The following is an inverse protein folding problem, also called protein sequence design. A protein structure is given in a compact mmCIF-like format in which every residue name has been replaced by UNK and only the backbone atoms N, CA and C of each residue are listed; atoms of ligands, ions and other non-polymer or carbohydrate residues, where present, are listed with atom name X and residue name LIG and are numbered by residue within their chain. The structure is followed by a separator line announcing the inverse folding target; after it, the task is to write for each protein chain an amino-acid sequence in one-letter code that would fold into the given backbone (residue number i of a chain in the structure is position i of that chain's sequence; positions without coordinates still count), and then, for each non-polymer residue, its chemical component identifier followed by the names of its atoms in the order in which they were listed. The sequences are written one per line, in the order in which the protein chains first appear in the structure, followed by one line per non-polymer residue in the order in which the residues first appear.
data_IF_546814783222
#
_entry.id   IF_546814783222
#
_cell.length_a   1.000
_cell.length_b   1.000
_cell.length_c   1.000
_cell.angle_alpha   90.00
_cell.angle_beta   90.00
_cell.angle_gamma   90.00
#
_symmetry.space_group_name_H-M   'P 1'
#
loop_
_entity.id
_entity.type
_entity.pdbx_description
1 polymer ?
#
# COMPACT_ATOMS: atom_id res chain seq x y z
N UNK A 1 -33.60 -38.31 -9.61
CA UNK A 1 -32.76 -38.20 -8.60
C UNK A 1 -31.47 -38.90 -8.46
N UNK A 2 -29.84 -38.67 -7.67
CA UNK A 2 -28.88 -39.13 -8.06
C UNK A 2 -29.06 -40.75 -6.91
N UNK A 3 -28.94 -41.87 -8.20
CA UNK A 3 -28.57 -42.90 -7.07
C UNK A 3 -27.68 -42.79 -6.01
N UNK A 4 -26.38 -42.45 -6.07
CA UNK A 4 -24.90 -41.89 -5.23
C UNK A 4 -24.45 -40.80 -4.60
N UNK A 5 -24.11 -40.88 -3.86
CA UNK A 5 -23.33 -39.70 -3.27
C UNK A 5 -22.11 -38.75 -4.16
N UNK A 6 -21.78 -39.95 -4.85
CA UNK A 6 -20.48 -39.83 -5.52
C UNK A 6 -19.10 -38.76 -5.00
N UNK A 7 -19.13 -38.72 -3.57
CA UNK A 7 -18.19 -37.81 -3.03
C UNK A 7 -16.75 -38.42 -2.71
N UNK A 8 -15.52 -38.08 -3.07
CA UNK A 8 -14.42 -38.61 -2.84
C UNK A 8 -14.11 -39.23 -1.83
N UNK A 9 -13.65 -40.77 -1.67
CA UNK A 9 -13.23 -40.87 -0.17
C UNK A 9 -12.12 -40.58 -0.22
N UNK A 10 -11.68 -41.02 0.89
CA UNK A 10 -10.17 -41.35 1.64
C UNK A 10 -9.51 -41.89 0.69
N UNK A 11 -9.88 -42.94 -0.08
CA UNK A 11 -9.52 -43.98 -0.92
C UNK A 11 -9.26 -44.03 -2.17
N UNK A 12 -9.73 -42.54 -2.89
CA UNK A 12 -9.85 -41.70 -4.05
C UNK A 12 -10.92 -42.54 -4.75
N UNK A 13 -11.35 -43.49 -4.39
CA UNK A 13 -12.95 -44.26 -5.07
C UNK A 13 -13.91 -43.14 -4.99
N UNK A 14 -14.66 -42.82 -5.43
CA UNK A 14 -16.33 -42.32 -5.36
C UNK A 14 -17.10 -43.00 -4.23
N UNK A 15 -17.99 -42.46 -3.00
CA UNK A 15 -19.11 -42.86 -2.71
C UNK A 15 -20.22 -43.22 -3.18
N UNK A 16 -20.44 -44.76 -2.35
CA UNK A 16 -21.54 -45.57 -3.20
C UNK A 16 -22.41 -45.65 -2.63
N UNK A 17 -22.65 -44.84 -1.02
CA UNK A 17 -23.92 -44.50 -0.48
C UNK A 17 -24.70 -43.76 -1.42
N UNK A 18 -25.79 -43.44 -0.81
CA UNK A 18 -27.20 -43.15 -1.72
C UNK A 18 -27.19 -41.90 -0.63
N UNK A 19 -27.29 -40.64 -1.87
CA UNK A 19 -27.82 -39.44 -1.06
C UNK A 19 -29.50 -39.26 -0.57
N UNK A 20 -28.95 -38.46 0.75
CA UNK A 20 -30.15 -38.36 1.27
C UNK A 20 -31.46 -37.55 0.29
N UNK A 21 -32.71 -37.67 0.72
CA UNK A 21 -34.02 -37.32 0.10
C UNK A 21 -33.83 -35.72 -0.31
N UNK A 22 -33.42 -35.64 -1.60
CA UNK A 22 -34.11 -34.03 -2.08
C UNK A 22 -32.44 -33.41 -1.70
N UNK A 23 -31.47 -34.31 -1.49
CA UNK A 23 -29.63 -33.42 -1.73
C UNK A 23 -29.09 -34.59 -2.44
N UNK A 24 -27.74 -34.13 -2.89
CA UNK A 24 -26.92 -34.20 -3.83
C UNK A 24 -26.25 -34.89 -2.89
N UNK A 25 -25.85 -35.53 -1.76
CA UNK A 25 -24.92 -35.86 -0.97
C UNK A 25 -25.08 -37.07 0.12
N UNK A 26 -25.20 -37.99 0.53
CA UNK A 26 -25.00 -38.75 1.66
C UNK A 26 -25.08 -37.96 3.11
N UNK A 27 -25.14 -38.79 4.16
CA UNK A 27 -25.06 -38.61 5.07
C UNK A 27 -23.35 -38.16 6.09
N UNK A 28 -22.47 -38.87 5.90
CA UNK A 28 -21.53 -38.81 5.71
C UNK A 28 -20.41 -37.64 4.91
N UNK A 29 -21.16 -37.22 3.79
CA UNK A 29 -20.35 -36.14 2.93
C UNK A 29 -21.12 -35.00 2.56
N UNK A 30 -21.53 -34.67 3.67
CA UNK A 30 -22.18 -33.17 3.65
C UNK A 30 -23.57 -33.27 3.26
N UNK A 31 -24.34 -34.64 3.10
CA UNK A 31 -25.55 -35.05 3.02
C UNK A 31 -26.88 -34.20 4.33
N UNK A 32 -26.19 -34.03 5.56
CA UNK A 32 -26.75 -33.13 7.08
C UNK A 32 -26.54 -31.73 6.93
N UNK A 33 -25.72 -31.44 6.03
CA UNK A 33 -24.96 -29.71 5.85
C UNK A 33 -26.51 -28.97 5.74
N UNK A 34 -26.43 -27.99 6.30
CA UNK A 34 -27.83 -27.29 5.75
C UNK A 34 -26.76 -25.58 5.82
N UNK A 35 -25.91 -25.90 5.26
CA UNK A 35 -24.92 -24.39 4.87
C UNK A 35 -24.78 -23.83 6.18
N UNK A 36 -24.25 -22.28 5.89
CA UNK A 36 -24.30 -21.55 7.00
C UNK A 36 -25.83 -20.77 7.17
N UNK A 37 -26.06 -20.08 7.92
CA UNK A 37 -27.47 -19.40 8.65
C UNK A 37 -27.43 -18.37 7.41
N UNK A 38 -28.14 -17.96 7.08
CA UNK A 38 -28.12 -16.20 7.03
C UNK A 38 -27.45 -15.46 7.75
N UNK A 39 -26.57 -14.47 7.07
CA UNK A 39 -25.75 -13.77 7.79
C UNK A 39 -25.23 -14.00 8.72
N UNK A 40 -24.06 -15.58 8.62
CA UNK A 40 -23.22 -15.83 8.91
C UNK A 40 -22.16 -15.06 8.53
N UNK A 41 -20.66 -15.00 9.56
CA UNK A 41 -19.81 -14.27 9.19
C UNK A 41 -18.60 -15.33 9.23
N UNK A 42 -18.77 -16.27 9.88
CA UNK A 42 -17.65 -17.29 9.79
C UNK A 42 -16.55 -17.79 8.78
N UNK A 43 -16.95 -17.29 7.73
CA UNK A 43 -16.13 -17.24 6.87
C UNK A 43 -15.64 -15.90 6.28
N UNK A 44 -15.60 -14.55 6.93
CA UNK A 44 -15.01 -13.60 7.20
C UNK A 44 -13.99 -13.79 7.96
N UNK A 45 -12.59 -13.18 7.71
CA UNK A 45 -11.48 -13.28 7.81
C UNK A 45 -11.04 -12.08 8.56
N UNK A 46 -10.72 -11.10 7.81
CA UNK A 46 -9.91 -9.58 7.84
C UNK A 46 -10.79 -8.61 7.70
N UNK A 47 -12.34 -9.05 6.90
CA UNK A 47 -13.75 -7.77 6.80
C UNK A 47 -12.96 -6.89 5.31
N UNK A 48 -11.44 -6.61 5.27
CA UNK A 48 -11.12 -5.72 4.61
C UNK A 48 -12.24 -5.30 3.08
N UNK A 49 -12.84 -6.42 2.27
CA UNK A 49 -13.27 -6.52 1.24
C UNK A 49 -14.87 -6.67 1.68
N UNK A 50 -15.22 -6.43 2.67
CA UNK A 50 -16.69 -6.89 3.04
C UNK A 50 -17.24 -5.33 2.39
N UNK A 51 -18.51 -5.02 1.87
CA UNK A 51 -19.55 -4.63 1.61
C UNK A 51 -19.78 -3.52 2.27
N UNK A 52 -20.17 -3.62 3.40
CA UNK A 52 -20.93 -3.36 4.45
C UNK A 52 -20.30 -2.81 5.65
N UNK A 53 -19.96 -1.57 6.52
CA UNK A 53 -19.40 -1.54 7.59
C UNK A 53 -19.80 -2.13 9.18
N UNK A 54 -19.38 -2.60 9.32
CA UNK A 54 -19.69 -2.99 11.03
C UNK A 54 -19.84 -2.14 11.61
N UNK A 55 -20.95 -1.83 13.31
CA UNK A 55 -21.24 -0.99 13.74
C UNK A 55 -20.24 0.10 14.43
N UNK A 56 -19.30 -0.55 14.69
CA UNK A 56 -18.56 0.19 14.95
C UNK A 56 -17.51 0.87 14.60
N UNK A 57 -17.44 0.00 13.29
CA UNK A 57 -16.91 1.18 11.84
C UNK A 57 -17.70 2.21 11.60
N UNK A 58 -18.93 1.95 11.44
CA UNK A 58 -19.90 3.14 10.99
C UNK A 58 -19.71 4.35 12.24
N UNK A 59 -19.45 4.12 13.64
CA UNK A 59 -19.59 5.05 14.40
C UNK A 59 -18.27 5.61 14.07
N UNK A 60 -17.22 5.04 13.88
CA UNK A 60 -15.92 5.66 13.94
C UNK A 60 -15.87 6.69 12.45
N UNK A 61 -16.18 6.38 11.31
CA UNK A 61 -17.06 6.96 10.09
C UNK A 61 -17.34 8.17 10.16
N UNK A 62 -18.46 7.95 10.90
CA UNK A 62 -19.00 9.13 11.87
C UNK A 62 -18.26 10.26 12.11
N UNK A 63 -17.24 10.27 13.14
CA UNK A 63 -16.42 10.55 14.03
C UNK A 63 -15.13 11.32 13.45
N UNK A 64 -14.78 10.65 11.84
CA UNK A 64 -14.11 10.95 11.17
C UNK A 64 -13.33 12.52 10.69
N UNK A 65 -12.83 13.73 11.23
CA UNK A 65 -12.91 14.66 10.77
C UNK A 65 -12.27 15.00 9.59
N UNK A 66 -12.37 15.30 8.04
CA UNK A 66 -11.85 15.27 6.78
C UNK A 66 -11.08 16.70 7.08
N UNK A 67 -9.89 17.16 6.88
CA UNK A 67 -9.23 18.37 6.44
C UNK A 67 -9.72 18.84 5.18
N UNK A 68 -8.97 20.07 5.43
CA UNK A 68 -9.42 20.47 3.64
C UNK A 68 -7.85 20.13 3.16
N UNK A 69 -8.15 20.20 1.96
CA UNK A 69 -6.82 19.79 0.48
C UNK A 69 -5.58 20.56 1.00
N UNK A 70 -6.06 22.30 1.58
CA UNK A 70 -4.80 22.76 1.54
C UNK A 70 -4.38 22.67 2.83
N UNK A 71 -5.25 22.14 4.11
CA UNK A 71 -4.16 21.51 5.60
C UNK A 71 -3.17 20.60 4.92
N UNK A 72 -3.81 19.59 4.56
CA UNK A 72 -2.64 18.37 3.79
C UNK A 72 -1.58 18.85 3.32
N UNK A 73 -1.56 19.93 2.29
CA UNK A 73 -0.79 20.26 1.36
C UNK A 73 0.15 21.25 2.06
N UNK A 74 -0.10 22.07 3.00
CA UNK A 74 0.29 22.44 4.44
C UNK A 74 1.10 21.58 5.05
N UNK A 75 0.67 20.90 5.60
CA UNK A 75 1.73 19.78 6.54
C UNK A 75 2.45 18.73 5.15
N UNK A 76 2.22 18.86 4.24
CA UNK A 76 3.32 18.02 3.27
C UNK A 76 4.33 18.87 3.27
N UNK A 77 4.34 20.53 2.98
CA UNK A 77 5.47 21.13 2.51
C UNK A 77 5.96 21.87 3.98
N UNK A 78 5.60 21.39 5.10
CA UNK A 78 6.59 21.21 6.84
C UNK A 78 6.96 20.00 6.39
N UNK A 79 6.91 18.70 6.02
CA UNK A 79 7.72 16.99 6.03
C UNK A 79 8.50 17.80 4.75
N UNK A 80 8.41 18.07 4.08
CA UNK A 80 9.26 18.10 2.48
C UNK A 80 10.36 19.42 3.14
N UNK A 81 10.30 20.35 3.75
CA UNK A 81 11.20 21.23 4.96
C UNK A 81 12.27 20.11 5.45
N UNK A 82 11.11 19.73 6.64
CA UNK A 82 12.21 18.80 7.32
C UNK A 82 13.08 17.65 6.62
N UNK A 83 12.08 16.92 5.77
CA UNK A 83 13.33 15.76 4.95
C UNK A 83 14.77 16.37 4.27
N UNK A 84 14.28 17.44 3.72
CA UNK A 84 16.00 18.46 3.06
C UNK A 84 16.74 19.01 4.21
N UNK A 85 15.96 19.51 5.55
CA UNK A 85 16.85 20.14 6.84
C UNK A 85 17.70 18.44 7.46
N UNK A 86 16.87 17.56 7.27
CA UNK A 86 17.41 16.14 7.93
C UNK A 86 18.27 15.56 6.71
N UNK A 87 18.27 16.00 5.30
CA UNK A 87 19.12 15.35 4.07
C UNK A 87 20.03 16.23 4.84
N UNK A 88 20.44 17.33 4.40
CA UNK A 88 21.61 18.29 4.77
C UNK A 88 22.40 18.15 5.81
N UNK A 89 21.74 17.94 6.93
CA UNK A 89 22.15 17.27 8.17
C UNK A 89 23.13 15.86 8.44
N UNK A 90 22.37 15.49 7.27
CA UNK A 90 23.13 13.62 7.18
C UNK A 90 23.77 13.36 6.23
N UNK A 91 23.80 14.60 5.22
CA UNK A 91 25.07 14.77 4.13
C UNK A 91 26.61 14.72 5.21
N UNK A 92 26.83 14.03 4.48
CA UNK A 92 28.16 13.88 5.39
C UNK A 92 28.39 12.92 6.99
N UNK A 93 27.55 12.72 7.28
CA UNK A 93 27.33 11.43 8.52
C UNK A 93 27.28 10.27 8.19
N UNK A 94 28.11 9.29 8.08
CA UNK A 94 28.16 8.03 8.19
C UNK A 94 27.62 7.05 9.05
N UNK A 95 26.45 6.98 9.28
CA UNK A 95 25.62 5.49 9.52
C UNK A 95 25.87 5.21 11.18
N UNK A 96 24.34 4.07 11.27
CA UNK A 96 24.62 3.50 12.25
C UNK A 96 24.96 1.93 11.38
N UNK A 97 25.74 1.65 12.55
CA UNK A 97 26.65 0.60 12.41
C UNK A 97 25.78 -0.46 13.58
N UNK A 98 24.54 -1.35 12.33
CA UNK A 98 24.37 -2.45 12.67
C UNK A 98 25.19 -3.60 12.72
N UNK A 99 25.72 -4.32 13.64
CA UNK A 99 27.08 -5.31 13.47
C UNK A 99 26.06 -6.44 13.78
N UNK A 100 26.06 -7.28 12.98
CA UNK A 100 25.18 -8.87 13.42
C UNK A 100 26.37 -9.81 13.53
N UNK A 101 26.23 -10.59 15.09
CA UNK A 101 27.65 -11.17 15.05
C UNK A 101 26.65 -12.40 14.95
N UNK A 102 27.27 -13.18 13.80
CA UNK A 102 26.91 -14.21 13.10
C UNK A 102 28.03 -15.32 13.79
N UNK A 103 27.20 -16.70 13.73
CA UNK A 103 28.40 -17.71 13.97
C UNK A 103 28.42 -18.77 12.73
N UNK A 104 29.59 -18.89 12.10
CA UNK A 104 29.24 -19.44 11.22
C UNK A 104 29.61 -20.75 11.40
N UNK A 105 29.50 -22.29 10.78
CA UNK A 105 30.22 -23.87 11.00
C UNK A 105 31.24 -23.83 10.36
N UNK A 106 31.69 -24.48 10.01
CA UNK A 106 32.73 -25.64 9.47
C UNK A 106 33.13 -26.34 9.60
N UNK A 107 32.39 -27.64 9.23
CA UNK A 107 33.39 -29.14 9.88
C UNK A 107 32.95 -28.91 11.31
N UNK A 108 32.37 -28.64 11.63
CA UNK A 108 31.77 -28.49 12.93
C UNK A 108 32.80 -27.75 14.09
N UNK A 109 33.47 -26.81 13.40
CA UNK A 109 34.07 -25.71 14.36
C UNK A 109 33.36 -24.27 14.06
N UNK A 110 32.97 -23.67 15.47
CA UNK A 110 31.95 -22.72 15.55
C UNK A 110 33.45 -21.60 15.20
N UNK A 111 32.95 -21.02 14.03
CA UNK A 111 33.85 -19.13 14.25
C UNK A 111 33.27 -18.16 14.00
N UNK A 112 33.31 -17.19 14.58
CA UNK A 112 32.58 -15.42 14.79
C UNK A 112 32.77 -14.85 13.78
N UNK A 113 31.46 -15.01 13.02
CA UNK A 113 31.53 -14.01 11.38
C UNK A 113 31.03 -12.63 11.99
N UNK A 114 31.73 -11.34 11.97
CA UNK A 114 30.65 -10.27 12.09
C UNK A 114 30.65 -9.63 11.12
N UNK A 115 29.27 -9.28 10.79
CA UNK A 115 28.80 -9.16 9.47
C UNK A 115 28.24 -7.09 9.98
N UNK A 116 28.95 -6.39 9.34
CA UNK A 116 28.54 -4.92 9.84
C UNK A 116 27.84 -4.28 8.42
N UNK A 117 26.58 -4.15 8.74
CA UNK A 117 26.01 -3.41 7.66
C UNK A 117 25.30 -1.92 7.81
N UNK A 118 26.09 -0.74 6.99
CA UNK A 118 25.64 0.22 6.94
C UNK A 118 24.59 0.86 6.23
N UNK A 119 23.14 1.17 7.47
CA UNK A 119 22.14 1.98 6.41
C UNK A 119 21.98 3.50 6.52
N UNK A 120 22.02 3.90 5.39
CA UNK A 120 21.52 5.26 5.00
C UNK A 120 20.35 5.50 5.05
N UNK A 121 19.85 6.61 5.36
CA UNK A 121 18.31 6.98 5.53
C UNK A 121 17.54 7.24 4.05
N UNK A 122 16.77 6.35 3.34
CA UNK A 122 16.74 6.92 1.90
C UNK A 122 16.12 7.84 2.15
N UNK A 123 16.34 9.24 2.19
CA UNK A 123 15.60 10.53 1.95
C UNK A 123 14.88 11.00 0.99
N UNK A 124 15.92 10.23 -0.36
CA UNK A 124 15.29 10.50 -1.77
C UNK A 124 13.73 10.19 -2.22
N UNK A 125 13.89 9.06 -1.87
CA UNK A 125 12.25 8.43 -1.65
C UNK A 125 11.20 8.96 -0.47
N UNK A 126 11.41 9.66 0.25
CA UNK A 126 10.83 10.27 1.22
C UNK A 126 10.19 11.76 0.65
N UNK A 127 11.21 12.27 -0.23
CA UNK A 127 11.33 13.80 -0.67
C UNK A 127 10.46 13.39 -1.96
N UNK A 128 10.91 12.41 -2.83
CA UNK A 128 9.97 12.21 -3.84
C UNK A 128 8.29 11.93 -3.72
N UNK A 129 8.13 10.95 -2.58
CA UNK A 129 6.94 11.09 -2.16
C UNK A 129 6.26 11.80 -1.43
N UNK A 130 6.92 12.54 -1.12
CA UNK A 130 5.73 14.10 -0.47
C UNK A 130 5.87 15.10 -1.92
N UNK A 131 7.21 14.94 -2.59
CA UNK A 131 6.62 15.71 -4.01
C UNK A 131 5.25 15.80 -5.13
N UNK A 132 5.80 14.05 -4.52
CA UNK A 132 4.67 13.41 -5.45
C UNK A 132 3.58 13.95 -5.11
N UNK A 133 3.12 13.52 -3.59
CA UNK A 133 2.00 14.09 -3.24
C UNK A 133 1.49 15.30 -3.31
N UNK A 134 2.48 16.38 -2.90
CA UNK A 134 2.26 17.65 -3.50
C UNK A 134 1.35 17.84 -4.81
N UNK A 135 1.70 18.02 -5.36
CA UNK A 135 1.57 17.37 -6.57
C UNK A 135 0.08 17.17 -6.95
N UNK A 136 -0.14 15.78 -6.79
CA UNK A 136 -1.66 15.40 -6.52
C UNK A 136 -2.68 16.44 -5.71
N UNK A 137 -2.23 16.86 -4.86
CA UNK A 137 -2.65 17.45 -4.18
C UNK A 137 -3.32 18.99 -4.12
N UNK A 138 -2.88 19.82 -5.08
CA UNK A 138 -2.77 20.48 -5.87
C UNK A 138 -3.33 20.77 -7.23
N UNK A 139 -3.57 19.28 -7.60
CA UNK A 139 -4.51 19.20 -8.90
C UNK A 139 -5.22 19.16 -8.37
N UNK A 140 -5.47 18.14 -7.27
CA UNK A 140 -7.36 18.14 -6.75
C UNK A 140 -7.97 19.60 -6.09
N UNK A 141 -6.94 20.68 -5.49
CA UNK A 141 -7.17 21.51 -5.41
C UNK A 141 -7.75 22.68 -6.67
N UNK A 142 -6.79 22.88 -7.34
CA UNK A 142 -7.30 23.38 -8.53
C UNK A 142 -8.74 22.68 -9.34
N UNK A 143 -8.83 21.67 -8.91
CA UNK A 143 -10.23 20.49 -9.68
C UNK A 143 -11.49 21.60 -8.66
N UNK A 144 -11.28 21.34 -7.21
CA UNK A 144 -11.94 22.06 -6.91
C UNK A 144 -12.35 23.41 -6.56
N UNK A 145 -11.21 24.22 -6.44
CA UNK A 145 -11.30 25.43 -7.58
C UNK A 145 -12.12 26.08 -8.76
N UNK A 146 -11.99 25.43 -9.39
CA UNK A 146 -12.75 25.12 -10.57
C UNK A 146 -14.06 24.82 -11.09
N UNK A 147 -14.30 24.30 -9.75
CA UNK A 147 -16.07 23.69 -9.74
C UNK A 147 -16.16 23.10 -10.80
N UNK A 148 -15.40 22.06 -11.36
CA UNK A 148 -15.92 20.95 -12.08
C UNK A 148 -16.25 19.49 -11.50
N UNK A 149 -17.29 19.08 -11.64
CA UNK A 149 -18.00 17.99 -10.87
C UNK A 149 -17.24 16.42 -11.94
N UNK A 150 -16.96 15.72 -10.89
CA UNK A 150 -16.62 13.91 -11.10
C UNK A 150 -16.75 13.51 -12.57
N UNK A 151 -16.94 13.90 -13.80
CA UNK A 151 -16.97 13.53 -14.61
C UNK A 151 -15.81 14.08 -15.88
N UNK A 152 -15.03 15.06 -15.81
CA UNK A 152 -14.26 15.88 -16.82
C UNK A 152 -13.26 15.22 -16.45
N UNK A 153 -12.69 14.40 -17.01
CA UNK A 153 -11.21 13.77 -17.18
C UNK A 153 -10.20 15.09 -17.53
N UNK A 154 -9.44 15.23 -16.53
CA UNK A 154 -8.26 16.56 -16.80
C UNK A 154 -7.39 15.87 -17.74
N UNK A 155 -7.57 16.64 -19.23
CA UNK A 155 -7.44 16.47 -20.15
C UNK A 155 -6.66 17.72 -21.31
N UNK A 156 -6.09 18.31 -20.10
CA UNK A 156 -5.16 19.62 -20.34
C UNK A 156 -4.16 19.96 -19.33
N UNK A 157 -3.34 19.02 -19.62
CA UNK A 157 -1.74 19.65 -18.80
C UNK A 157 -1.45 20.25 -20.55
N UNK A 158 -1.62 21.75 -20.60
CA UNK A 158 -0.76 22.45 -21.46
C UNK A 158 0.70 22.39 -21.09
N UNK A 159 1.54 21.61 -21.89
CA UNK A 159 2.96 21.95 -21.73
C UNK A 159 3.42 23.44 -22.45
N UNK A 160 3.39 24.49 -21.77
CA UNK A 160 4.00 25.97 -21.94
C UNK A 160 5.08 25.87 -22.35
N UNK A 161 5.73 25.52 -23.20
CA UNK A 161 7.21 25.48 -24.19
C UNK A 161 8.01 27.06 -23.39
N UNK A 162 8.49 26.77 -22.74
CA UNK A 162 9.38 28.14 -22.38
C UNK A 162 10.85 28.06 -23.32
N UNK A 163 10.70 29.34 -24.32
CA UNK A 163 11.47 29.44 -25.67
C UNK A 163 12.86 29.51 -24.69
N UNK A 164 14.10 28.72 -25.33
CA UNK A 164 15.21 28.52 -25.15
C UNK A 164 15.92 30.07 -24.96
N UNK A 165 16.27 30.27 -23.81
CA UNK A 165 17.05 31.27 -23.37
C UNK A 165 18.47 31.24 -24.19
N UNK A 166 18.53 31.70 -25.22
CA UNK A 166 20.53 31.95 -25.76
C UNK A 166 21.36 32.18 -24.41
N UNK A 167 21.99 31.68 -24.31
CA UNK A 167 23.00 32.34 -23.07
C UNK A 167 23.47 33.69 -23.43
N UNK A 168 23.07 34.83 -22.60
CA UNK A 168 23.67 35.72 -22.63
C UNK A 168 25.13 35.75 -22.76
N UNK A 169 25.82 36.50 -23.62
CA UNK A 169 27.56 36.61 -23.81
C UNK A 169 27.51 37.16 -22.35
N UNK A 170 28.54 36.86 -21.66
CA UNK A 170 29.39 37.27 -20.79
C UNK A 170 30.16 38.45 -20.89
N UNK A 171 29.96 39.80 -21.49
CA UNK A 171 31.27 40.29 -21.89
C UNK A 171 31.95 41.08 -20.48
N UNK A 172 33.25 40.15 -20.31
CA UNK A 172 33.86 40.33 -19.23
C UNK A 172 34.58 41.45 -19.75
N UNK A 173 34.44 42.78 -18.62
CA UNK A 173 35.35 44.33 -18.69
C UNK A 173 36.43 43.90 -17.91
N UNK A 174 37.13 43.50 -18.42
CA UNK A 174 38.59 43.71 -17.64
C UNK A 174 38.93 45.08 -18.00
N UNK A 175 39.36 45.89 -16.67
CA UNK A 175 40.04 47.00 -16.10
C UNK A 175 41.39 46.94 -16.08
N UNK A 176 42.54 47.33 -16.40
CA UNK A 176 43.49 47.33 -16.01
C UNK A 176 43.77 48.80 -14.90
#
# INVERSE_FOLDING_TARGET
MKELCGAKKRSGEPCRKPPMKGKARCRLHGGLSTGPPLGSKNAEVHGIYTRHLSAAESERFQSLQLGSVDDELKLCRIRLERALKAEAEQAGKLLIEESISNSGQNAGISFPAETRRKKVKDFDKIIDGLLARITRLEIARKALDSGFGDNDTITGFEVVEYPDEEPGENSASVTD
#
